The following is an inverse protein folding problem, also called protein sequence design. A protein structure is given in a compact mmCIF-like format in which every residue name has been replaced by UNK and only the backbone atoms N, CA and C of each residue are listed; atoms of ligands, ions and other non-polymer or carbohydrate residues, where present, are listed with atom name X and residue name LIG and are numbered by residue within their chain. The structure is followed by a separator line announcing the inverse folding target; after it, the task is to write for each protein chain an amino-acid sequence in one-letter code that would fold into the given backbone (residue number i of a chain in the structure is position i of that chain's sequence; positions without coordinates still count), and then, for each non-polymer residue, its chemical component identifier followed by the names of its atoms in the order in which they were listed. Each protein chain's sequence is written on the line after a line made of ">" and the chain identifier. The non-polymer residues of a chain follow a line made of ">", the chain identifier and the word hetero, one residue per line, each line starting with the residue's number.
data_IF_734970790202
#
_entry.id   IF_734970790202
#
_cell.length_a   1.000
_cell.length_b   1.000
_cell.length_c   1.000
_cell.angle_alpha   90.00
_cell.angle_beta   90.00
_cell.angle_gamma   90.00
#
_symmetry.space_group_name_H-M   'P 1'
#
loop_
_entity.id
_entity.type
_entity.pdbx_description
1 polymer ?
#
# COMPACT_ATOMS: atom_id res chain seq x y z
N UNK A 1 6.85 5.07 -3.52
CA UNK A 1 5.53 5.39 -3.39
C UNK A 1 5.40 6.41 -2.04
N UNK A 2 5.10 7.32 -2.03
CA UNK A 2 4.63 8.38 -1.28
C UNK A 2 3.69 8.08 0.00
N UNK A 3 2.86 7.53 -0.79
CA UNK A 3 1.08 7.38 0.35
C UNK A 3 1.34 5.87 0.80
N UNK A 4 0.61 5.54 1.57
CA UNK A 4 0.15 4.21 2.28
C UNK A 4 -1.30 4.73 1.38
N UNK A 5 -1.34 2.85 1.37
CA UNK A 5 -2.69 2.84 1.07
C UNK A 5 -3.56 2.03 1.59
N UNK A 6 -4.18 2.36 2.82
CA UNK A 6 -4.51 1.26 3.91
C UNK A 6 -6.28 1.37 3.72
N UNK A 7 -6.46 -0.53 3.03
CA UNK A 7 -8.03 -0.29 3.37
C UNK A 7 -8.69 -0.17 4.34
N UNK A 8 -10.06 0.30 4.64
CA UNK A 8 -10.95 1.23 6.14
C UNK A 8 -11.83 -0.56 5.60
N UNK A 9 -11.77 -1.00 7.22
CA UNK A 9 -12.95 -1.87 7.34
C UNK A 9 -13.82 -1.09 7.46
N UNK A 10 -15.30 -1.37 6.98
CA UNK A 10 -16.16 -0.40 7.58
C UNK A 10 -16.44 -0.85 9.41
N UNK A 11 -15.83 0.75 9.50
CA UNK A 11 -15.71 1.24 11.15
C UNK A 11 -17.57 1.38 11.78
N UNK A 12 -17.86 -0.03 12.28
CA UNK A 12 -19.13 0.05 12.94
C UNK A 12 -19.26 0.83 14.18
N UNK A 13 -18.30 1.65 14.45
CA UNK A 13 -18.19 2.40 16.08
C UNK A 13 -18.78 3.95 16.03
N UNK A 14 -19.99 3.94 15.99
CA UNK A 14 -20.93 5.20 16.24
C UNK A 14 -20.65 5.96 17.75
N UNK A 15 -19.77 5.74 18.80
CA UNK A 15 -19.12 6.32 20.04
C UNK A 15 -20.33 6.86 20.16
N UNK A 16 -21.43 6.66 20.84
CA UNK A 16 -22.57 6.68 21.22
C UNK A 16 -23.95 7.35 20.44
N UNK A 17 -23.16 7.93 19.39
CA UNK A 17 -23.94 8.63 18.29
C UNK A 17 -24.99 7.50 17.74
N UNK A 18 -26.69 8.42 17.34
CA UNK A 18 -27.55 7.39 16.39
C UNK A 18 -27.27 6.84 15.39
N UNK A 19 -26.30 7.53 14.33
CA UNK A 19 -25.58 7.06 13.43
C UNK A 19 -24.21 7.74 12.63
N UNK A 20 -24.58 7.65 11.83
CA UNK A 20 -22.57 8.06 10.99
C UNK A 20 -22.91 9.45 11.12
N UNK A 21 -23.95 10.17 10.56
CA UNK A 21 -24.00 11.42 10.10
C UNK A 21 -23.94 12.28 11.65
N UNK A 22 -24.62 12.12 12.70
CA UNK A 22 -24.84 12.32 13.70
C UNK A 22 -22.93 13.25 14.27
N UNK A 23 -22.24 11.53 14.12
CA UNK A 23 -21.23 11.48 14.52
C UNK A 23 -20.14 12.50 13.28
N UNK A 24 -20.35 12.28 11.92
CA UNK A 24 -19.30 13.05 11.13
C UNK A 24 -19.99 15.09 11.37
N UNK A 25 -20.82 15.22 12.07
CA UNK A 25 -21.16 16.65 11.89
C UNK A 25 -20.97 17.01 13.61
N UNK A 26 -20.73 15.87 14.72
CA UNK A 26 -20.26 16.45 15.52
C UNK A 26 -18.51 16.31 15.35
N UNK A 27 -18.01 15.79 14.98
CA UNK A 27 -16.62 16.01 14.65
C UNK A 27 -15.94 16.85 13.75
N UNK A 28 -16.82 17.48 12.90
CA UNK A 28 -16.46 18.51 12.03
C UNK A 28 -17.06 19.77 12.64
N UNK A 29 -17.71 20.21 13.90
CA UNK A 29 -18.51 21.44 14.31
C UNK A 29 -16.67 20.94 15.10
N UNK A 30 -16.59 19.78 15.93
CA UNK A 30 -15.36 20.16 17.03
C UNK A 30 -13.88 20.46 16.41
N UNK A 31 -13.87 20.13 14.87
CA UNK A 31 -12.61 20.92 14.18
C UNK A 31 -12.82 21.93 13.67
N UNK A 32 -13.88 22.80 13.62
CA UNK A 32 -13.81 24.04 13.51
C UNK A 32 -13.47 24.83 14.74
N UNK A 33 -14.22 24.36 15.90
CA UNK A 33 -13.64 25.24 17.41
C UNK A 33 -12.26 24.79 17.73
N UNK A 34 -11.45 23.82 17.85
CA UNK A 34 -10.64 23.35 17.86
C UNK A 34 -9.10 22.77 16.98
N UNK A 35 -9.40 23.54 16.23
CA UNK A 35 -8.42 23.65 14.70
C UNK A 35 -7.11 24.00 15.21
N UNK A 36 -6.04 23.14 14.93
CA UNK A 36 -4.48 23.16 15.29
C UNK A 36 -4.15 23.58 16.21
N UNK A 37 -4.79 23.40 17.52
CA UNK A 37 -4.03 23.58 18.80
C UNK A 37 -3.41 22.06 18.53
N UNK A 38 -3.53 21.05 18.91
CA UNK A 38 -2.73 19.92 18.73
C UNK A 38 -1.43 20.05 17.83
N UNK A 39 -1.76 20.60 16.92
CA UNK A 39 -0.62 20.94 15.76
C UNK A 39 0.81 20.78 16.44
N UNK A 40 0.22 22.76 17.11
CA UNK A 40 1.33 23.05 17.37
C UNK A 40 2.10 22.71 18.55
N UNK A 41 1.57 21.86 19.51
CA UNK A 41 2.15 21.56 20.82
C UNK A 41 2.58 20.11 20.46
N UNK A 42 2.13 19.58 19.09
CA UNK A 42 3.04 18.39 18.57
C UNK A 42 4.46 19.08 18.00
N UNK A 43 4.26 20.54 17.29
CA UNK A 43 5.51 20.66 16.45
C UNK A 43 6.57 21.22 18.03
N UNK A 44 6.05 21.65 18.83
CA UNK A 44 6.92 22.16 20.19
C UNK A 44 7.64 21.21 20.78
N UNK A 45 6.38 19.61 21.00
CA UNK A 45 7.10 18.77 21.68
C UNK A 45 8.62 18.47 20.68
N UNK A 46 8.24 17.81 19.51
CA UNK A 46 9.29 17.36 18.63
C UNK A 46 10.31 18.42 18.48
N UNK A 47 10.26 19.74 18.56
CA UNK A 47 11.54 20.42 18.40
C UNK A 47 12.16 20.41 19.64
N UNK A 48 11.10 20.36 20.83
CA UNK A 48 12.02 20.14 21.86
C UNK A 48 12.91 19.05 22.70
N UNK A 49 12.48 17.99 21.60
CA UNK A 49 12.76 16.55 22.14
C UNK A 49 13.51 15.74 20.90
N UNK A 50 14.14 16.45 19.85
CA UNK A 50 14.64 15.93 18.55
C UNK A 50 14.99 14.88 18.92
N UNK A 51 16.21 14.67 19.85
CA UNK A 51 17.32 13.93 20.18
C UNK A 51 16.34 12.71 20.87
N UNK A 52 15.25 12.74 21.46
CA UNK A 52 14.89 11.46 22.10
C UNK A 52 13.96 10.75 20.82
N UNK A 53 13.74 11.84 20.17
CA UNK A 53 12.52 10.95 18.80
C UNK A 53 13.23 10.38 17.95
N UNK A 54 14.91 11.10 17.40
CA UNK A 54 15.79 10.15 16.94
C UNK A 54 15.58 9.00 17.50
N UNK A 55 16.13 8.97 18.88
CA UNK A 55 16.83 7.42 19.75
C UNK A 55 15.36 6.47 19.25
N UNK A 56 13.95 6.79 19.71
CA UNK A 56 12.65 6.11 19.89
C UNK A 56 12.55 5.16 18.53
N UNK A 57 12.79 6.34 17.06
CA UNK A 57 12.87 6.12 15.66
C UNK A 57 13.78 5.04 15.68
N UNK A 58 14.85 5.00 15.85
CA UNK A 58 16.28 4.14 15.48
C UNK A 58 15.79 2.33 16.04
N UNK A 59 14.94 2.66 17.66
CA UNK A 59 14.94 1.54 18.44
C UNK A 59 13.51 0.96 17.38
N UNK A 60 12.78 1.56 17.33
CA UNK A 60 11.15 1.32 16.68
C UNK A 60 11.71 0.77 14.76
N UNK A 61 12.52 1.40 14.25
CA UNK A 61 13.20 0.88 13.28
C UNK A 61 13.31 -0.35 13.11
N UNK A 62 14.39 -0.40 13.86
CA UNK A 62 15.17 -1.69 13.92
C UNK A 62 13.98 -2.61 14.27
N UNK A 63 13.20 -2.74 15.05
CA UNK A 63 11.99 -3.85 15.50
C UNK A 63 11.62 -4.13 14.10
N UNK A 64 11.46 -3.01 13.33
CA UNK A 64 10.54 -3.33 12.26
C UNK A 64 11.21 -4.21 10.81
N UNK A 65 12.87 -3.77 11.02
CA UNK A 65 13.56 -4.39 10.01
C UNK A 65 13.63 -6.04 10.47
N UNK A 66 14.15 -5.96 12.03
CA UNK A 66 14.20 -7.56 12.40
C UNK A 66 12.69 -8.42 11.57
N UNK A 67 11.44 -7.51 12.31
CA UNK A 67 10.04 -8.23 11.83
C UNK A 67 10.53 -8.63 10.37
N UNK A 68 10.77 -7.87 9.59
CA UNK A 68 10.32 -7.98 8.06
C UNK A 68 12.16 -8.45 7.65
N UNK A 69 12.90 -9.18 7.96
CA UNK A 69 14.15 -9.47 7.60
C UNK A 69 13.41 -10.87 6.87
N UNK A 70 12.48 -11.74 6.69
CA UNK A 70 12.61 -13.22 5.48
C UNK A 70 11.50 -12.07 4.44
N UNK A 71 11.82 -10.69 4.74
CA UNK A 71 10.28 -10.20 3.24
C UNK A 71 11.06 -9.83 2.18
N UNK A 72 10.11 -9.49 1.53
CA UNK A 72 11.40 -8.91 -0.09
C UNK A 72 11.84 -7.88 0.87
N UNK A 73 12.67 -7.07 -0.03
CA UNK A 73 13.60 -5.90 0.04
C UNK A 73 13.09 -4.46 0.00
N UNK A 74 11.84 -4.48 -0.94
CA UNK A 74 10.79 -3.58 -0.81
C UNK A 74 9.91 -3.46 0.43
N UNK A 75 9.23 -4.84 0.85
CA UNK A 75 8.42 -5.04 1.88
C UNK A 75 9.10 -4.18 2.95
N UNK A 76 10.91 -4.90 3.32
CA UNK A 76 11.88 -4.56 4.36
C UNK A 76 11.87 -2.94 4.31
N UNK A 77 11.51 -2.15 3.38
CA UNK A 77 12.34 -0.46 3.04
C UNK A 77 10.52 -0.04 3.81
N UNK A 78 9.36 -0.18 3.36
CA UNK A 78 8.52 0.16 3.70
C UNK A 78 8.03 -0.40 4.87
N UNK A 79 8.49 -1.17 5.96
CA UNK A 79 8.19 -1.62 7.10
C UNK A 79 8.97 -0.72 7.76
N UNK A 80 10.32 -0.28 7.40
CA UNK A 80 11.28 0.09 8.45
C UNK A 80 11.45 1.89 8.24
N UNK A 81 10.56 2.21 6.96
CA UNK A 81 10.59 4.14 6.35
C UNK A 81 9.60 4.88 6.67
N UNK A 82 8.11 3.59 6.80
CA UNK A 82 6.79 3.50 6.55
C UNK A 82 6.07 3.63 7.86
N UNK A 83 6.36 2.09 8.47
CA UNK A 83 5.33 1.80 9.41
C UNK A 83 6.17 2.29 10.55
N UNK A 84 7.85 2.11 10.68
CA UNK A 84 8.11 2.38 11.82
C UNK A 84 8.00 3.78 12.19
N UNK A 85 7.71 4.86 11.42
CA UNK A 85 7.21 6.03 11.61
C UNK A 85 6.36 6.37 11.95
N UNK A 86 5.21 5.55 11.73
CA UNK A 86 3.64 5.59 11.76
C UNK A 86 3.67 5.16 13.45
N UNK A 87 4.13 4.22 13.70
CA UNK A 87 4.30 3.60 15.16
C UNK A 87 4.91 4.35 16.14
N UNK A 88 6.05 5.44 15.86
CA UNK A 88 7.01 6.12 16.47
C UNK A 88 6.18 7.37 16.57
N UNK A 89 5.34 7.63 15.68
CA UNK A 89 4.32 8.93 15.88
C UNK A 89 3.38 8.57 17.04
N UNK A 90 2.84 7.54 17.12
CA UNK A 90 1.76 7.28 18.00
C UNK A 90 2.16 6.35 19.55
N UNK A 91 3.24 5.73 19.47
CA UNK A 91 4.21 6.12 20.73
C UNK A 91 4.50 7.51 21.20
N UNK A 92 4.91 8.58 20.69
CA UNK A 92 5.03 9.57 21.14
C UNK A 92 4.00 10.68 21.20
N UNK A 93 2.86 10.02 21.06
CA UNK A 93 1.77 10.98 21.05
C UNK A 93 0.72 10.48 22.10
N UNK A 94 1.02 9.16 22.96
CA UNK A 94 0.45 8.59 23.86
C UNK A 94 -0.19 9.40 24.78
N UNK A 95 0.25 10.55 25.56
CA UNK A 95 -0.29 11.45 26.06
C UNK A 95 -1.51 12.37 25.55
N UNK A 96 -1.61 12.90 24.08
CA UNK A 96 -2.55 12.81 23.10
C UNK A 96 -3.60 12.35 22.66
N UNK A 97 -3.17 10.74 22.45
CA UNK A 97 -4.50 9.99 22.02
C UNK A 97 -4.98 8.77 23.51
N UNK A 98 -4.31 8.90 24.13
CA UNK A 98 -4.85 7.98 25.54
C UNK A 98 -4.77 6.26 25.04
N UNK A 99 -4.11 6.07 23.83
CA UNK A 99 -3.10 5.09 23.94
C UNK A 99 -1.86 4.13 24.37
N UNK A 100 -2.17 2.93 24.45
CA UNK A 100 -0.94 2.02 25.39
C UNK A 100 -0.17 1.95 23.89
N UNK A 101 0.92 1.74 24.47
CA UNK A 101 1.89 1.72 23.58
C UNK A 101 1.64 0.24 22.82
N UNK A 102 1.10 -0.66 23.64
CA UNK A 102 0.54 -1.84 23.07
C UNK A 102 -0.31 -1.54 21.70
N UNK A 103 -1.40 -0.53 22.18
CA UNK A 103 -2.32 -0.94 21.11
C UNK A 103 -1.76 -0.44 20.37
N UNK A 104 -1.12 0.74 20.97
CA UNK A 104 -0.43 1.67 19.32
C UNK A 104 0.26 0.62 18.44
N UNK A 105 1.44 -0.12 18.77
CA UNK A 105 2.28 -1.19 17.94
C UNK A 105 0.82 -2.26 17.59
N UNK A 106 0.08 -2.67 18.06
CA UNK A 106 -1.35 -3.94 17.40
C UNK A 106 -1.87 -3.01 16.12
N UNK A 107 -1.71 -2.13 16.56
CA UNK A 107 -2.97 -1.42 15.51
C UNK A 107 -2.26 -0.93 14.32
N UNK A 108 -0.92 -0.62 14.29
CA UNK A 108 -0.19 -0.29 13.27
C UNK A 108 0.61 -1.69 12.68
N UNK A 109 0.81 -2.91 13.69
CA UNK A 109 0.99 -4.27 12.79
C UNK A 109 0.14 -4.61 12.11
N UNK A 110 -1.77 -4.71 12.84
CA UNK A 110 -2.44 -4.76 11.81
C UNK A 110 -2.57 -4.29 10.36
N UNK A 111 -2.46 -2.87 10.26
CA UNK A 111 -2.18 -2.27 8.97
C UNK A 111 -1.08 -2.23 7.92
N UNK A 112 -0.17 -2.59 8.54
CA UNK A 112 1.33 -3.57 7.99
C UNK A 112 0.66 -4.90 7.59
N UNK A 113 0.43 -5.59 8.04
CA UNK A 113 -0.21 -7.38 7.45
C UNK A 113 -1.37 -6.93 6.42
N UNK A 114 -2.13 -6.15 6.56
CA UNK A 114 -3.43 -5.84 6.13
C UNK A 114 -2.92 -5.08 4.31
N UNK A 115 -2.06 -4.26 4.74
CA UNK A 115 -0.76 -3.28 3.10
C UNK A 115 -0.42 -4.31 2.61
N UNK A 116 0.60 -5.11 3.58
CA UNK A 116 1.41 -6.68 3.03
C UNK A 116 0.49 -7.51 2.02
N UNK A 117 -0.84 -8.16 2.41
CA UNK A 117 -1.31 -8.79 1.71
C UNK A 117 -1.65 -7.90 0.43
N UNK A 118 -2.13 -6.78 0.32
CA UNK A 118 -2.72 -6.22 -0.90
C UNK A 118 -1.21 -6.02 -1.62
N UNK A 119 -0.43 -5.65 -1.45
CA UNK A 119 0.69 -4.92 -2.03
C UNK A 119 2.30 -5.65 -2.19
N UNK A 120 2.35 -6.37 -1.02
CA UNK A 120 3.68 -6.92 -0.59
C UNK A 120 4.33 -8.02 -1.34
N UNK A 121 3.28 -8.70 -2.18
CA UNK A 121 3.99 -10.18 -2.65
C UNK A 121 4.57 -9.21 -4.45
N UNK A 122 4.03 -8.73 -4.75
CA UNK A 122 4.65 -8.18 -6.47
C UNK A 122 4.77 -6.42 -5.96
N UNK A 123 5.69 -6.43 -6.74
CA UNK A 123 6.10 -4.98 -7.03
C UNK A 123 4.81 -4.41 -7.74
N UNK A 124 4.18 -3.13 -6.92
CA UNK A 124 2.79 -2.18 -7.58
C UNK A 124 3.32 -1.81 -9.13
N UNK A 125 5.02 -1.65 -9.35
CA UNK A 125 5.70 -1.77 -11.04
C UNK A 125 4.77 -2.38 -11.71
N UNK A 126 5.51 -3.89 -11.36
CA UNK A 126 5.64 -5.23 -12.10
C UNK A 126 3.86 -5.52 -12.21
N UNK A 127 2.99 -5.35 -11.08
CA UNK A 127 1.48 -5.75 -11.62
C UNK A 127 0.91 -4.54 -12.49
N UNK A 128 1.57 -3.21 -12.24
CA UNK A 128 0.97 -2.19 -13.50
C UNK A 128 1.23 -2.38 -14.53
N UNK A 129 3.20 -2.97 -14.76
CA UNK A 129 3.38 -3.41 -16.16
C UNK A 129 2.65 -4.46 -16.44
N UNK A 130 2.34 -5.38 -15.71
CA UNK A 130 1.62 -6.45 -16.28
C UNK A 130 0.00 -6.06 -16.72
N UNK A 131 -0.29 -5.37 -16.10
CA UNK A 131 -1.89 -4.50 -16.42
C UNK A 131 -1.80 -4.00 -17.70
N UNK A 132 -1.12 -3.16 -18.02
CA UNK A 132 -0.58 -2.37 -18.58
C UNK A 132 -0.65 -2.91 -20.12
N UNK A 133 0.50 -4.19 -20.17
CA UNK A 133 0.86 -4.82 -21.44
C UNK A 133 -0.74 -6.04 -21.61
N UNK A 134 -0.93 -6.24 -20.85
CA UNK A 134 -2.51 -7.19 -21.01
C UNK A 134 -3.40 -6.49 -21.47
N UNK A 135 -3.46 -5.11 -21.36
CA UNK A 135 -4.55 -4.34 -21.39
C UNK A 135 -4.04 -4.15 -23.06
N UNK A 136 -2.83 -3.47 -23.77
CA UNK A 136 -2.16 -3.25 -24.92
C UNK A 136 -2.32 -4.56 -25.61
N UNK A 137 -1.99 -5.59 -25.25
CA UNK A 137 -2.45 -7.15 -26.22
C UNK A 137 -4.08 -7.31 -26.80
N UNK A 138 -4.87 -7.07 -25.50
CA UNK A 138 -6.23 -7.20 -25.97
C UNK A 138 -6.57 -6.34 -26.85
N UNK A 139 -5.84 -4.93 -26.50
CA UNK A 139 -6.91 -3.56 -27.60
C UNK A 139 -6.16 -4.09 -28.96
N UNK A 140 -4.83 -4.41 -29.15
CA UNK A 140 -4.17 -4.81 -30.40
C UNK A 140 -4.46 -6.42 -31.05
N UNK A 141 -5.35 -7.17 -30.27
CA UNK A 141 -5.22 -8.49 -30.81
C UNK A 141 -5.79 -8.92 -32.35
N UNK A 142 -6.48 -8.27 -33.02
CA UNK A 142 -6.59 -7.93 -34.13
C UNK A 142 -5.12 -7.49 -35.25
N UNK A 143 -3.78 -7.07 -34.63
CA UNK A 143 -2.85 -6.83 -35.25
C UNK A 143 -1.88 -7.90 -35.06
N UNK A 144 -2.04 -8.90 -34.30
CA UNK A 144 -1.29 -9.91 -34.41
C UNK A 144 -1.62 -10.97 -35.81
N UNK A 145 -0.56 -11.64 -36.13
CA UNK A 145 -0.41 -12.68 -37.25
C UNK A 145 -0.54 -14.26 -36.56
N UNK A 146 -1.92 -14.99 -36.51
CA UNK A 146 -1.59 -16.65 -36.06
C UNK A 146 -0.31 -17.09 -36.61
N UNK A 147 0.20 -17.95 -35.82
CA UNK A 147 1.28 -19.19 -36.56
C UNK A 147 0.76 -20.65 -36.55
N UNK A 148 1.01 -21.26 -36.91
CA UNK A 148 0.98 -21.42 -38.69
C UNK A 148 -0.08 -20.22 -39.45
N UNK A 149 0.27 -19.77 -40.14
CA UNK A 149 -0.26 -18.79 -41.39
C UNK A 149 -1.81 -19.54 -41.63
N UNK A 150 -2.66 -18.85 -41.45
CA UNK A 150 -4.06 -19.21 -42.67
C UNK A 150 -3.67 -18.60 -43.83
N UNK A 151 -3.77 -19.39 -44.81
CA UNK A 151 -3.58 -18.57 -46.24
C UNK A 151 -4.64 -17.97 -46.71
N UNK A 152 -5.57 -18.05 -46.18
CA UNK A 152 -6.57 -17.18 -46.48
C UNK A 152 -7.06 -16.59 -45.42
N UNK A 153 -6.35 -16.27 -44.15
CA UNK A 153 -6.48 -15.08 -43.58
C UNK A 153 -6.24 -13.60 -43.68
N UNK A 154 -7.32 -12.74 -43.37
CA UNK A 154 -6.61 -11.35 -43.35
C UNK A 154 -5.33 -11.02 -42.45
N UNK A 155 -4.62 -10.17 -43.68
CA UNK A 155 -3.19 -10.21 -43.35
C UNK A 155 -3.78 -8.27 -42.59
N UNK A 156 -3.69 -8.25 -41.30
CA UNK A 156 -3.52 -6.59 -40.15
C UNK A 156 -2.65 -5.64 -41.31
N UNK A 157 -3.23 -4.57 -41.81
CA UNK A 157 -2.99 -3.52 -41.78
C UNK A 157 -1.37 -2.91 -41.19
N UNK A 158 -1.18 -2.99 -40.02
CA UNK A 158 -0.36 -2.86 -39.08
C UNK A 158 -0.48 -4.29 -38.10
N UNK A 159 1.05 -5.01 -37.93
CA UNK A 159 1.42 -6.37 -37.50
C UNK A 159 2.47 -5.65 -36.35
N UNK A 160 1.72 -6.17 -34.98
CA UNK A 160 2.19 -5.87 -34.04
C UNK A 160 2.79 -7.58 -33.26
N UNK A 161 2.97 -8.15 -33.63
CA UNK A 161 3.14 -9.59 -33.61
C UNK A 161 2.79 -10.71 -33.98
N UNK A 162 3.26 -12.01 -33.73
CA UNK A 162 3.02 -13.35 -33.79
C UNK A 162 2.12 -13.97 -33.01
N UNK A 163 0.86 -14.36 -32.74
CA UNK A 163 0.53 -15.55 -32.03
C UNK A 163 0.76 -16.98 -32.21
N UNK A 164 1.42 -17.67 -31.55
CA UNK A 164 1.06 -19.35 -31.53
C UNK A 164 0.43 -19.84 -31.00
N UNK A 165 0.03 -20.68 -32.07
CA UNK A 165 -1.58 -21.76 -31.24
C UNK A 165 -1.05 -22.51 -30.15
N UNK A 166 -1.62 -22.95 -29.36
CA UNK A 166 -1.49 -23.59 -28.07
C UNK A 166 -0.82 -25.33 -28.42
N UNK A 167 -1.45 -25.88 -29.46
CA UNK A 167 -1.07 -26.85 -30.24
C UNK A 167 0.09 -27.22 -30.81
N UNK A 168 0.57 -25.90 -31.30
CA UNK A 168 2.16 -26.12 -31.42
C UNK A 168 3.73 -25.78 -31.03
N UNK A 169 3.22 -25.08 -29.75
CA UNK A 169 4.17 -25.03 -29.05
C UNK A 169 4.42 -26.61 -27.84
N UNK A 170 3.72 -27.27 -27.70
CA UNK A 170 3.95 -28.23 -27.38
C UNK A 170 5.00 -29.21 -28.18
N UNK A 171 5.15 -29.29 -29.29
CA UNK A 171 5.86 -29.60 -30.28
C UNK A 171 7.48 -29.83 -30.53
N UNK A 172 7.93 -28.37 -30.33
CA UNK A 172 8.78 -27.47 -30.09
C UNK A 172 9.57 -28.09 -28.73
N UNK A 173 8.68 -28.36 -27.99
CA UNK A 173 9.42 -28.46 -26.74
C UNK A 173 9.88 -30.02 -26.14
N UNK A 174 9.56 -30.82 -27.39
CA UNK A 174 9.84 -32.44 -27.43
C UNK A 174 10.92 -32.66 -28.34
N UNK A 175 11.60 -31.72 -29.12
CA UNK A 175 13.06 -31.47 -29.92
C UNK A 175 14.49 -31.16 -28.96
#
# INVERSE_FOLDING_TARGET
>A
VRLLNVPLEEANHLHQFPNNKAHADYLNEKVQECFGVIGREWIAFLSNNADAVKSTYKIIRQKWLDLSNNMSGQVQRVAGDRFAVLETALYLAKDLTQWTEEESAQAILKNFLNWKEEFGENSREETSLIRILTDWLLVNEASFIEYPADPNARTPIKVSGVRVLANEAKKEEEH
#
